data_IF_090657783214
#
_entry.id   IF_090657783214
#
_cell.length_a   1.000
_cell.length_b   1.000
_cell.length_c   1.000
_cell.angle_alpha   90.00
_cell.angle_beta   90.00
_cell.angle_gamma   90.00
#
_symmetry.space_group_name_H-M   'P 1'
#
loop_
_entity.id
_entity.type
_entity.pdbx_description
1 polymer ?
#
# COMPACT_ATOMS: atom_id res chain seq x y z
N UNK A 1 29.12 4.24 -52.03
CA UNK A 1 28.18 2.76 -52.38
C UNK A 1 27.90 2.07 -50.82
N UNK A 2 28.53 2.23 -49.95
CA UNK A 2 28.48 2.08 -48.66
C UNK A 2 27.00 2.30 -47.90
N UNK A 3 27.17 3.44 -48.29
CA UNK A 3 25.77 4.29 -47.73
C UNK A 3 24.30 3.95 -48.31
N UNK A 4 24.01 3.39 -49.39
CA UNK A 4 23.00 2.54 -49.81
C UNK A 4 22.79 1.34 -49.49
N UNK A 5 23.91 0.55 -49.18
CA UNK A 5 23.85 -0.93 -48.24
C UNK A 5 23.10 -0.41 -46.74
N UNK A 6 24.07 0.05 -46.25
CA UNK A 6 23.27 0.75 -44.63
C UNK A 6 21.87 1.07 -44.54
N UNK A 7 21.82 1.76 -45.54
CA UNK A 7 19.84 2.33 -45.73
C UNK A 7 19.00 0.96 -46.00
N UNK A 8 19.46 -0.02 -47.09
CA UNK A 8 18.64 -0.94 -47.26
C UNK A 8 18.57 -2.19 -45.99
N UNK A 9 19.85 -2.35 -45.29
CA UNK A 9 19.85 -2.67 -43.69
C UNK A 9 18.79 -2.24 -43.15
N UNK A 10 18.61 -1.27 -42.87
CA UNK A 10 17.74 -0.16 -42.26
C UNK A 10 16.02 -0.84 -42.31
N UNK A 11 16.13 -0.20 -43.91
CA UNK A 11 14.33 -0.86 -44.03
C UNK A 11 14.20 -2.07 -43.86
N UNK A 12 15.07 -3.10 -44.40
CA UNK A 12 15.09 -4.66 -44.19
C UNK A 12 14.63 -4.74 -42.57
N UNK A 13 15.07 -4.38 -41.77
CA UNK A 13 15.36 -4.50 -40.02
C UNK A 13 13.96 -3.81 -39.99
N UNK A 14 13.58 -2.90 -40.04
CA UNK A 14 12.29 -2.16 -39.76
C UNK A 14 11.33 -2.98 -40.54
N UNK A 15 11.09 -3.49 -41.72
CA UNK A 15 10.12 -4.35 -42.17
C UNK A 15 10.25 -5.79 -41.48
N UNK A 16 11.37 -6.50 -40.99
CA UNK A 16 11.38 -7.39 -40.12
C UNK A 16 10.64 -7.54 -38.60
N UNK A 17 10.72 -6.07 -38.13
CA UNK A 17 10.75 -6.27 -37.10
C UNK A 17 9.02 -5.73 -36.72
N UNK A 18 8.74 -4.90 -38.14
CA UNK A 18 7.12 -4.76 -38.14
C UNK A 18 6.00 -6.09 -38.53
N UNK A 19 6.91 -6.84 -39.20
CA UNK A 19 6.58 -8.27 -39.72
C UNK A 19 6.07 -9.23 -38.08
N UNK A 20 7.09 -9.09 -37.28
CA UNK A 20 7.50 -9.88 -36.26
C UNK A 20 6.20 -9.78 -35.13
N UNK A 21 5.59 -8.25 -34.87
CA UNK A 21 5.20 -7.37 -34.19
C UNK A 21 3.71 -7.66 -34.75
N UNK A 22 3.27 -8.34 -35.79
CA UNK A 22 2.02 -8.45 -36.41
C UNK A 22 2.10 -9.47 -36.36
N UNK A 23 3.00 -10.63 -37.08
CA UNK A 23 2.70 -12.09 -36.35
C UNK A 23 3.00 -12.86 -34.95
N UNK A 24 3.62 -11.99 -34.65
CA UNK A 24 3.53 -12.09 -33.02
C UNK A 24 2.56 -12.43 -32.20
N UNK A 25 1.47 -13.46 -32.80
CA UNK A 25 0.70 -13.98 -31.93
C UNK A 25 1.27 -14.83 -30.72
N UNK A 26 1.56 -14.10 -29.54
CA UNK A 26 1.83 -14.80 -28.22
C UNK A 26 0.73 -16.26 -28.29
N UNK A 27 1.48 -17.08 -28.35
CA UNK A 27 1.01 -18.51 -28.11
C UNK A 27 0.52 -18.32 -27.11
N UNK A 28 -0.51 -17.80 -25.96
CA UNK A 28 -0.87 -18.28 -24.58
C UNK A 28 -1.66 -19.62 -24.95
N UNK A 29 -0.18 -20.29 -25.56
CA UNK A 29 -0.59 -21.87 -24.91
C UNK A 29 -1.32 -22.06 -23.36
N UNK A 30 -2.52 -21.95 -23.14
CA UNK A 30 -3.22 -22.43 -22.09
C UNK A 30 -2.62 -23.81 -21.25
N UNK A 31 -1.10 -22.85 -20.91
CA UNK A 31 -0.45 -24.06 -20.20
C UNK A 31 -1.24 -24.45 -18.41
N UNK A 32 -2.43 -23.97 -18.54
CA UNK A 32 -3.29 -24.53 -17.19
C UNK A 32 -4.37 -25.47 -17.94
N UNK A 33 -4.24 -26.86 -17.78
CA UNK A 33 -5.43 -28.14 -18.10
C UNK A 33 -6.34 -27.90 -17.90
N UNK A 34 -7.72 -27.72 -18.42
CA UNK A 34 -9.23 -27.23 -17.71
C UNK A 34 -9.40 -27.45 -16.63
N UNK A 35 -9.80 -26.63 -15.62
CA UNK A 35 -9.82 -26.78 -14.61
C UNK A 35 -10.86 -28.21 -14.33
N UNK A 36 -11.08 -29.49 -13.75
CA UNK A 36 -11.54 -30.46 -13.69
C UNK A 36 -12.83 -29.42 -13.40
N UNK A 37 -13.73 -29.74 -14.13
CA UNK A 37 -14.99 -29.49 -14.05
C UNK A 37 -15.01 -30.28 -12.57
N UNK A 38 -15.48 -29.34 -11.69
CA UNK A 38 -16.46 -30.23 -10.59
C UNK A 38 -17.47 -30.57 -11.07
N UNK A 39 -17.87 -31.62 -11.05
CA UNK A 39 -19.15 -32.29 -11.32
C UNK A 39 -19.79 -31.93 -9.62
N UNK A 40 -20.74 -30.89 -9.85
CA UNK A 40 -21.38 -30.17 -8.95
C UNK A 40 -21.47 -31.83 -7.70
N UNK A 41 -20.93 -31.56 -7.17
CA UNK A 41 -21.29 -32.96 -5.94
C UNK A 41 -21.77 -31.92 -5.34
N UNK A 42 -22.97 -31.88 -4.61
CA UNK A 42 -23.78 -31.27 -3.40
C UNK A 42 -22.93 -30.03 -3.04
N UNK A 43 -23.47 -29.13 -2.73
CA UNK A 43 -22.35 -27.91 -2.11
C UNK A 43 -22.12 -28.25 -0.70
N UNK A 44 -20.84 -28.48 -0.04
CA UNK A 44 -20.28 -29.03 0.66
C UNK A 44 -20.34 -27.82 1.57
N UNK A 45 -21.71 -27.63 2.16
CA UNK A 45 -21.73 -26.48 2.93
C UNK A 45 -20.34 -25.88 3.40
N UNK A 46 -20.13 -24.92 2.76
CA UNK A 46 -19.35 -23.96 3.49
C UNK A 46 -19.45 -24.16 4.93
N UNK A 47 -18.72 -23.93 5.65
CA UNK A 47 -19.31 -23.87 7.44
C UNK A 47 -19.28 -21.96 7.37
N UNK A 48 -20.84 -22.01 7.63
CA UNK A 48 -21.09 -20.87 8.36
C UNK A 48 -20.40 -20.00 8.79
N UNK A 49 -19.49 -20.87 9.65
CA UNK A 49 -18.90 -20.21 10.61
C UNK A 49 -17.43 -20.04 10.24
N UNK A 50 -16.89 -18.48 9.57
CA UNK A 50 -15.80 -18.48 9.38
C UNK A 50 -14.84 -18.34 11.03
N UNK A 51 -13.52 -19.14 10.16
CA UNK A 51 -13.15 -18.79 12.23
C UNK A 51 -12.91 -17.41 12.73
N UNK A 52 -13.19 -17.30 13.90
CA UNK A 52 -13.21 -15.87 14.46
C UNK A 52 -11.49 -15.69 14.83
N UNK A 53 -11.22 -15.03 14.14
CA UNK A 53 -9.82 -14.28 14.40
C UNK A 53 -9.77 -13.84 15.78
N UNK A 54 -8.51 -14.47 16.73
CA UNK A 54 -8.48 -13.74 18.05
C UNK A 54 -8.55 -12.23 18.16
N UNK A 55 -9.36 -11.76 18.60
CA UNK A 55 -8.99 -10.47 18.24
C UNK A 55 -7.97 -9.74 19.61
N UNK A 56 -6.71 -9.48 18.46
CA UNK A 56 -5.44 -9.18 18.73
C UNK A 56 -6.13 -7.74 19.65
N UNK A 57 -5.30 -7.81 21.57
CA UNK A 57 -5.56 -6.48 21.73
C UNK A 57 -4.38 -5.22 21.07
N UNK A 58 -4.78 -4.44 21.52
CA UNK A 58 -4.79 -2.96 20.65
C UNK A 58 -3.23 -2.81 20.72
N UNK A 59 -2.66 -3.40 21.67
CA UNK A 59 -0.88 -3.65 22.21
C UNK A 59 -0.94 -4.43 21.54
N UNK A 60 -1.54 -5.60 21.86
CA UNK A 60 -0.22 -6.76 20.47
C UNK A 60 -0.41 -6.28 18.73
N UNK A 61 -1.41 -5.37 18.58
CA UNK A 61 -1.18 -5.00 17.39
C UNK A 61 -0.51 -3.67 16.70
N UNK A 62 0.08 -2.86 18.11
CA UNK A 62 1.25 -2.05 18.32
C UNK A 62 2.25 -3.03 18.60
N UNK A 63 2.75 -3.87 18.91
CA UNK A 63 3.69 -4.55 19.27
C UNK A 63 4.25 -4.96 17.71
N UNK A 64 3.33 -5.67 17.18
CA UNK A 64 3.54 -6.26 15.83
C UNK A 64 3.84 -5.62 14.67
N UNK A 65 3.61 -3.96 14.66
CA UNK A 65 4.06 -3.06 13.98
C UNK A 65 5.51 -3.02 14.05
N UNK A 66 6.55 -2.98 15.44
CA UNK A 66 7.73 -2.78 15.65
C UNK A 66 8.54 -4.29 15.60
N UNK A 67 8.23 -5.38 16.11
CA UNK A 67 8.71 -6.42 15.77
C UNK A 67 8.38 -7.06 14.44
N UNK A 68 9.60 -6.59 13.72
CA UNK A 68 9.58 -7.32 12.63
C UNK A 68 9.92 -8.60 11.80
N UNK A 69 10.28 -9.79 12.95
CA UNK A 69 10.71 -10.71 12.76
C UNK A 69 10.19 -11.56 13.79
N UNK A 70 9.21 -11.18 14.26
CA UNK A 70 7.90 -11.73 14.98
C UNK A 70 8.42 -12.57 16.27
N UNK A 71 9.36 -12.48 16.83
CA UNK A 71 10.59 -12.72 17.50
C UNK A 71 10.04 -12.73 19.16
N UNK A 72 8.68 -12.16 19.04
CA UNK A 72 8.30 -11.42 20.57
C UNK A 72 9.01 -10.88 21.41
N UNK A 73 9.97 -10.15 20.98
CA UNK A 73 11.28 -8.89 21.29
C UNK A 73 11.01 -7.53 20.54
N UNK A 74 10.88 -6.53 20.90
CA UNK A 74 11.19 -5.24 20.06
C UNK A 74 12.67 -4.92 20.48
N UNK A 75 13.70 -5.67 19.24
CA UNK A 75 15.07 -4.66 19.60
C UNK A 75 15.41 -3.48 19.20
N UNK A 76 16.61 -3.31 19.64
CA UNK A 76 16.38 -1.72 19.73
C UNK A 76 16.96 -0.60 18.12
N UNK A 77 16.96 -1.89 17.31
CA UNK A 77 17.02 -1.85 15.92
C UNK A 77 16.02 -1.32 15.36
N UNK A 78 14.98 -2.66 15.80
CA UNK A 78 13.63 -2.13 15.24
C UNK A 78 12.67 -1.68 15.76
N UNK A 79 12.84 -0.90 17.26
CA UNK A 79 12.55 0.46 17.57
C UNK A 79 13.16 1.71 17.01
N UNK A 80 14.24 1.46 16.77
CA UNK A 80 14.69 2.86 15.64
C UNK A 80 14.37 2.76 13.91
N UNK A 81 14.04 1.62 13.40
CA UNK A 81 14.08 1.38 11.84
C UNK A 81 12.96 2.40 11.27
N UNK A 82 12.14 2.93 12.12
CA UNK A 82 11.52 3.71 11.83
C UNK A 82 11.64 5.14 12.03
N UNK A 83 12.30 5.15 12.85
CA UNK A 83 13.12 6.55 13.61
C UNK A 83 13.85 7.05 12.03
N UNK A 84 15.02 6.32 11.99
CA UNK A 84 15.92 5.93 10.40
C UNK A 84 15.43 6.11 9.54
N UNK A 85 14.32 5.24 9.20
CA UNK A 85 13.77 5.38 7.90
C UNK A 85 12.58 6.97 8.02
N UNK A 86 12.15 7.27 8.66
CA UNK A 86 12.11 8.89 8.90
C UNK A 86 13.06 10.25 8.69
N UNK A 87 14.37 9.93 9.62
CA UNK A 87 15.27 10.74 9.26
C UNK A 87 15.69 10.74 7.74
N UNK A 88 16.10 9.56 6.86
CA UNK A 88 16.33 9.31 5.43
C UNK A 88 15.59 9.55 4.29
N UNK A 89 14.15 10.05 4.88
CA UNK A 89 13.10 10.63 4.37
C UNK A 89 13.13 12.33 4.19
N UNK A 90 13.92 13.01 5.06
CA UNK A 90 14.08 14.45 5.56
C UNK A 90 15.17 14.90 4.87
N UNK A 91 16.40 13.97 5.22
CA UNK A 91 17.65 14.12 4.51
C UNK A 91 17.76 13.95 3.22
N UNK A 92 17.72 14.80 2.30
CA UNK A 92 17.71 14.60 0.62
C UNK A 92 18.39 14.53 0.08
N UNK A 93 19.75 15.54 0.83
CA UNK A 93 21.15 15.83 0.41
C UNK A 93 22.21 14.19 0.74
N UNK A 94 21.75 13.74 1.97
CA UNK A 94 22.05 12.47 2.63
C UNK A 94 23.68 12.64 3.24
N UNK A 95 23.77 14.02 3.67
CA UNK A 95 24.88 14.41 4.22
C UNK A 95 25.15 14.14 6.13
N UNK A 96 23.52 13.24 6.48
CA UNK A 96 23.76 12.39 7.54
C UNK A 96 23.61 13.55 8.82
N UNK A 97 23.12 14.65 8.26
CA UNK A 97 22.50 15.73 9.25
C UNK A 97 21.01 16.26 8.34
N UNK A 98 20.34 17.18 9.32
CA UNK A 98 19.24 17.40 8.99
C UNK A 98 19.08 19.33 9.07
N UNK A 99 19.30 20.27 7.48
CA UNK A 99 19.02 21.57 7.90
C UNK A 99 17.86 21.77 8.28
N UNK A 100 17.60 23.13 8.37
CA UNK A 100 16.28 23.55 8.92
C UNK A 100 15.38 23.90 7.90
N UNK A 101 15.63 23.59 6.40
CA UNK A 101 14.52 23.44 5.76
C UNK A 101 14.31 21.96 5.53
N UNK A 102 15.11 21.26 5.31
CA UNK A 102 14.75 19.97 5.62
C UNK A 102 14.04 19.43 6.50
N UNK A 103 14.56 19.86 8.19
CA UNK A 103 13.33 19.71 8.92
C UNK A 103 12.26 20.72 8.93
N UNK A 104 11.85 21.38 8.34
CA UNK A 104 10.98 22.44 8.07
C UNK A 104 9.69 21.92 6.83
N UNK A 105 10.41 21.15 6.15
CA UNK A 105 9.65 20.52 5.28
C UNK A 105 8.24 20.73 5.38
N UNK A 106 7.62 19.99 6.40
CA UNK A 106 5.97 19.74 6.71
C UNK A 106 5.69 21.02 7.18
N UNK A 107 6.24 22.21 7.70
CA UNK A 107 5.48 22.92 7.92
C UNK A 107 5.57 24.29 7.06
N UNK A 108 6.70 24.31 5.91
CA UNK A 108 6.99 24.84 4.45
C UNK A 108 5.61 24.23 3.64
N UNK A 109 5.51 23.16 3.07
CA UNK A 109 4.50 22.38 2.56
C UNK A 109 2.67 22.69 3.00
N UNK A 110 2.86 23.09 4.52
CA UNK A 110 1.52 23.43 5.05
C UNK A 110 1.33 25.29 5.01
N UNK A 111 2.17 25.49 4.94
CA UNK A 111 2.35 27.15 4.40
C UNK A 111 1.96 27.25 3.21
N UNK A 112 2.73 26.81 2.58
CA UNK A 112 2.34 27.26 0.73
C UNK A 112 1.05 26.49 0.51
N UNK A 113 0.52 25.48 1.17
CA UNK A 113 -1.19 24.94 1.00
C UNK A 113 -1.87 25.85 1.72
N UNK A 114 -1.61 27.00 2.24
CA UNK A 114 -2.76 27.90 2.99
C UNK A 114 -2.24 29.01 2.87
N UNK A 115 -1.41 29.59 2.11
CA UNK A 115 -1.34 30.89 1.36
C UNK A 115 -1.58 30.46 0.23
N UNK A 116 -2.75 31.33 -0.62
CA UNK A 116 -3.08 30.95 -1.65
C UNK A 116 -3.24 32.09 -2.64
N UNK A 117 -2.67 33.35 -2.00
CA UNK A 117 -1.90 34.83 -2.90
C UNK A 117 -0.77 34.34 -2.92
N UNK A 118 0.02 33.91 -2.69
CA UNK A 118 1.53 33.42 -2.56
C UNK A 118 2.24 35.23 -1.93
N UNK A 119 1.74 35.68 -1.20
CA UNK A 119 2.44 36.53 -0.73
C UNK A 119 3.34 36.77 0.71
N UNK A 120 3.56 35.39 0.68
CA UNK A 120 4.45 34.95 1.97
C UNK A 120 4.09 35.31 2.78
N UNK A 121 2.61 36.13 3.54
CA UNK A 121 1.66 36.05 4.84
C UNK A 121 0.83 34.95 4.58
N UNK A 122 -0.03 34.40 5.60
CA UNK A 122 -0.65 33.98 5.79
C UNK A 122 -2.02 35.26 6.72
N UNK A 123 -3.45 35.71 5.84
CA UNK A 123 -4.58 36.19 6.24
C UNK A 123 -4.69 35.37 7.44
N UNK A 124 -6.11 35.57 8.45
CA UNK A 124 -6.82 35.01 8.96
C UNK A 124 -7.89 34.18 8.58
N UNK A 125 -8.29 34.94 7.17
CA UNK A 125 -9.10 33.34 6.69
C UNK A 125 -8.13 32.10 5.54
N UNK A 126 -7.32 32.03 5.56
CA UNK A 126 -6.38 31.37 4.90
C UNK A 126 -5.87 30.39 5.96
N UNK A 127 -5.52 31.05 7.52
CA UNK A 127 -5.13 30.44 8.60
C UNK A 127 -5.91 29.34 8.85
N UNK A 128 -7.23 29.95 9.31
CA UNK A 128 -8.58 29.21 9.53
C UNK A 128 -8.65 27.57 8.51
N UNK A 129 -8.18 27.87 7.04
CA UNK A 129 -8.25 26.60 6.27
C UNK A 129 -6.84 25.73 6.78
N UNK A 130 -5.94 25.59 7.82
CA UNK A 130 -5.08 24.72 8.44
C UNK A 130 -5.76 24.07 9.35
N UNK A 131 -6.84 24.65 9.52
CA UNK A 131 -7.66 24.09 10.89
C UNK A 131 -7.71 22.87 10.57
N UNK A 132 -7.37 21.46 11.90
CA UNK A 132 -7.75 19.90 11.58
C UNK A 132 -9.25 19.69 11.78
N UNK A 133 -9.49 19.78 10.67
CA UNK A 133 -11.01 19.25 10.64
C UNK A 133 -11.02 17.70 10.85
N UNK A 134 -11.71 17.38 12.36
CA UNK A 134 -12.02 16.09 12.52
C UNK A 134 -12.92 15.42 12.08
N UNK A 135 -12.75 14.73 11.22
CA UNK A 135 -14.47 13.82 10.94
C UNK A 135 -15.10 12.73 12.32
N UNK A 136 -16.00 12.72 12.68
CA UNK A 136 -16.53 12.07 13.65
C UNK A 136 -16.70 10.41 13.30
N UNK A 137 -16.12 9.81 14.21
CA UNK A 137 -15.46 8.58 13.57
C UNK A 137 -17.34 7.94 13.61
N UNK A 138 -17.81 6.97 12.43
CA UNK A 138 -18.81 6.38 12.10
C UNK A 138 -19.10 5.39 13.41
N UNK A 139 -20.16 5.05 14.25
CA UNK A 139 -20.15 4.09 15.28
C UNK A 139 -20.66 2.98 14.41
N UNK A 140 -19.80 1.96 14.68
CA UNK A 140 -19.92 0.60 13.77
C UNK A 140 -20.86 0.22 14.61
N UNK A 141 -21.99 0.06 14.01
CA UNK A 141 -23.26 -0.89 13.66
C UNK A 141 -22.88 -2.33 13.54
N UNK A 142 -22.17 -3.25 14.51
CA UNK A 142 -22.19 -4.49 14.47
C UNK A 142 -23.25 -5.10 15.56
N UNK A 143 -23.58 -5.77 14.27
CA UNK A 143 -25.15 -6.93 14.69
C UNK A 143 -24.61 -7.44 16.76
N UNK A 144 -25.45 -7.74 17.63
CA UNK A 144 -25.45 -7.77 19.14
C UNK A 144 -24.58 -9.30 18.80
N UNK A 145 -23.44 -10.11 19.23
CA UNK A 145 -23.48 -11.35 19.19
C UNK A 145 -24.31 -11.99 20.00
N UNK A 146 -24.41 -13.28 19.22
CA UNK A 146 -25.60 -14.14 19.71
C UNK A 146 -25.19 -14.45 21.22
N UNK A 147 -26.16 -14.27 21.83
CA UNK A 147 -25.99 -14.62 23.65
C UNK A 147 -25.64 -16.24 23.55
N UNK A 148 -24.51 -16.79 23.89
CA UNK A 148 -23.99 -18.08 24.49
C UNK A 148 -25.31 -18.68 24.82
N UNK A 149 -25.76 -19.93 24.12
CA UNK A 149 -26.73 -20.61 24.72
C UNK A 149 -26.42 -21.51 26.09
N UNK A 150 -27.07 -20.72 27.06
CA UNK A 150 -27.23 -21.53 28.29
C UNK A 150 -27.79 -22.76 27.67
N UNK A 151 -26.61 -24.22 27.89
CA UNK A 151 -27.24 -25.14 28.07
C UNK A 151 -27.48 -25.54 29.55
N UNK A 152 -29.12 -25.30 29.91
CA UNK A 152 -28.92 -26.46 31.04
C UNK A 152 -28.76 -28.05 30.25
N UNK A 153 -28.58 -28.75 31.20
CA UNK A 153 -28.89 -30.31 31.44
C UNK A 153 -28.66 -30.97 33.13
N UNK A 154 -29.21 -30.94 33.83
CA UNK A 154 -28.98 -31.90 35.03
C UNK A 154 -28.79 -33.09 34.82
N UNK A 155 -28.38 -34.08 35.49
CA UNK A 155 -28.57 -35.32 35.46
C UNK A 155 -27.16 -35.95 36.04
#
# INVERSE_FOLDING_TARGET
>A
MWRYLAGALAVVMLAAGGLLLVNGRAASDRLLPAMPRQTAGEPAALPDTVPEATARTREEKRFGRYDKDSNGKITREEYLANRRKAYARLDTDHDGTLSFDEWAVKATTKFAGADADHDGAMSPAEFATTAVKRKPKTKCACPPAPAAAAGEEEG
#
